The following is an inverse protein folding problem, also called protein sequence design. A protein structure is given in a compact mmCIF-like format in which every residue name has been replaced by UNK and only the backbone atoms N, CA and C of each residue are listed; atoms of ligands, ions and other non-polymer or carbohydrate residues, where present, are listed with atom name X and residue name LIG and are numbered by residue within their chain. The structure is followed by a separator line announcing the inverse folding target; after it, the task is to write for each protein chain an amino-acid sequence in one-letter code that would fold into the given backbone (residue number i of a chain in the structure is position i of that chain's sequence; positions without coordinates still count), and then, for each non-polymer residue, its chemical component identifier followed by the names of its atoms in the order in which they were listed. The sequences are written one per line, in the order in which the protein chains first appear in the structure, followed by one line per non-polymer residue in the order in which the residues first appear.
data_IF_335146720891
#
_entry.id   IF_335146720891
#
_cell.length_a   1.000
_cell.length_b   1.000
_cell.length_c   1.000
_cell.angle_alpha   90.00
_cell.angle_beta   90.00
_cell.angle_gamma   90.00
#
_symmetry.space_group_name_H-M   'P 1'
#
loop_
_entity.id
_entity.type
_entity.pdbx_description
1 polymer ?
#
# COMPACT_ATOMS: atom_id res chain seq x y z
N UNK A 1 26.86 -28.56 -0.52
CA UNK A 1 25.62 -27.91 -0.49
C UNK A 1 25.85 -26.64 -1.03
N UNK A 2 25.43 -26.26 -2.45
CA UNK A 2 25.01 -24.77 -2.93
C UNK A 2 24.26 -24.10 -2.68
N UNK A 3 24.02 -22.57 -2.18
CA UNK A 3 23.68 -21.78 -1.47
C UNK A 3 22.50 -21.27 -2.54
N UNK A 4 21.29 -21.35 -2.31
CA UNK A 4 20.00 -21.52 -2.95
C UNK A 4 19.99 -19.52 -3.40
N UNK A 5 19.97 -19.34 -4.84
CA UNK A 5 19.90 -18.01 -5.18
C UNK A 5 18.81 -17.32 -4.44
N UNK A 6 18.94 -16.23 -4.01
CA UNK A 6 18.42 -15.55 -3.45
C UNK A 6 17.45 -14.56 -4.16
N UNK A 7 16.29 -14.91 -3.37
CA UNK A 7 15.45 -14.45 -3.88
C UNK A 7 15.34 -12.59 -4.42
N UNK A 8 15.45 -12.40 -5.49
CA UNK A 8 15.72 -11.10 -6.05
C UNK A 8 13.90 -11.30 -6.62
N UNK A 9 13.15 -10.79 -5.15
CA UNK A 9 11.90 -10.31 -5.68
C UNK A 9 12.18 -8.97 -6.41
N UNK A 10 11.78 -8.40 -7.50
CA UNK A 10 11.79 -7.55 -8.14
C UNK A 10 10.74 -6.71 -7.45
N UNK A 11 10.26 -6.51 -6.37
CA UNK A 11 8.85 -6.51 -5.98
C UNK A 11 8.98 -4.99 -5.47
N UNK A 12 8.13 -4.16 -6.39
CA UNK A 12 7.96 -2.38 -6.73
C UNK A 12 7.78 -2.02 -5.34
N UNK A 13 8.98 -1.86 -4.54
CA UNK A 13 8.68 -1.03 -3.19
C UNK A 13 8.17 0.43 -2.76
N UNK A 14 6.63 -0.15 -2.66
CA UNK A 14 6.03 1.03 -2.60
C UNK A 14 6.22 2.09 -1.40
N UNK A 15 6.30 3.14 -1.47
CA UNK A 15 6.95 4.25 -0.14
C UNK A 15 5.53 4.91 0.23
N UNK A 16 5.29 4.60 1.64
CA UNK A 16 4.03 5.30 2.43
C UNK A 16 4.30 6.42 1.96
N UNK A 17 3.03 7.09 1.61
CA UNK A 17 3.18 8.49 1.24
C UNK A 17 3.38 9.86 2.44
N UNK A 18 2.41 9.27 3.99
CA UNK A 18 2.20 9.75 4.79
C UNK A 18 3.75 9.95 5.28
N UNK A 19 4.13 11.09 6.14
CA UNK A 19 5.18 12.14 6.27
C UNK A 19 5.50 11.27 7.93
N UNK A 20 4.75 10.80 8.79
CA UNK A 20 4.69 9.94 9.62
C UNK A 20 5.22 8.79 9.71
N UNK A 21 5.03 8.03 8.62
CA UNK A 21 5.45 6.69 8.33
C UNK A 21 6.62 6.48 7.93
N UNK A 22 6.44 6.94 6.37
CA UNK A 22 7.53 7.27 5.15
C UNK A 22 7.96 5.66 4.88
N UNK A 23 7.66 4.52 5.48
CA UNK A 23 8.11 3.12 5.46
C UNK A 23 8.11 2.49 3.96
N UNK A 24 8.96 2.22 3.32
CA UNK A 24 8.84 1.06 2.49
C UNK A 24 7.93 -0.01 2.62
N UNK A 25 7.07 -0.69 1.85
CA UNK A 25 6.34 -2.07 1.64
C UNK A 25 6.44 -2.50 0.52
N UNK A 26 6.49 -3.66 0.28
CA UNK A 26 6.21 -4.73 -1.01
C UNK A 26 4.80 -4.52 -1.10
N UNK A 27 3.85 -4.63 -0.29
CA UNK A 27 2.16 -5.32 -0.72
C UNK A 27 1.51 -4.33 0.37
N UNK A 28 0.52 -3.41 0.02
CA UNK A 28 0.12 -2.84 0.43
C UNK A 28 -1.25 -3.61 1.16
N UNK A 29 -1.53 -2.97 2.49
CA UNK A 29 -2.71 -4.09 3.59
C UNK A 29 -4.25 -3.50 2.67
N UNK A 30 -4.90 -3.98 2.93
CA UNK A 30 -6.04 -3.89 2.24
C UNK A 30 -7.03 -3.76 3.86
N UNK A 31 -7.65 -2.76 3.53
CA UNK A 31 -8.45 -2.40 4.88
C UNK A 31 -9.86 -2.55 3.92
N UNK A 32 -10.96 -3.02 4.97
CA UNK A 32 -12.39 -3.05 4.65
C UNK A 32 -13.21 -1.94 5.98
N UNK A 33 -13.62 -1.08 5.38
CA UNK A 33 -14.14 -0.48 6.28
C UNK A 33 -15.92 -0.62 6.33
N UNK A 34 -15.92 -1.09 7.57
CA UNK A 34 -17.00 -1.66 8.26
C UNK A 34 -18.14 -0.60 8.99
N UNK A 35 -17.91 0.36 8.76
CA UNK A 35 -18.37 1.84 9.25
C UNK A 35 -19.33 2.15 8.44
N UNK A 36 -18.97 2.22 6.89
CA UNK A 36 -19.71 2.56 5.80
C UNK A 36 -21.15 1.28 5.02
N UNK A 37 -21.90 2.02 5.08
CA UNK A 37 -23.04 1.04 4.54
C UNK A 37 -22.93 1.63 2.97
N UNK A 38 -22.79 1.44 2.03
CA UNK A 38 -22.25 -0.11 1.51
C UNK A 38 -20.80 -0.22 1.84
N UNK A 39 -19.86 -1.52 2.61
CA UNK A 39 -18.64 -1.23 2.67
C UNK A 39 -18.01 -1.03 2.16
N UNK A 40 -16.63 -0.49 2.28
CA UNK A 40 -15.80 -0.19 1.26
C UNK A 40 -14.58 -0.60 1.60
N UNK A 41 -14.21 -1.32 0.81
CA UNK A 41 -12.21 -2.18 0.58
C UNK A 41 -11.79 -0.46 0.31
N UNK A 42 -10.70 -0.36 0.89
CA UNK A 42 -9.51 0.58 0.55
C UNK A 42 -7.94 -0.26 0.80
N UNK A 43 -7.08 0.38 -0.13
CA UNK A 43 -5.72 0.06 0.26
C UNK A 43 -5.02 1.17 1.56
N UNK A 44 -4.54 0.31 2.04
CA UNK A 44 -3.43 0.97 3.37
C UNK A 44 -2.21 0.65 3.61
N UNK A 45 -1.56 1.09 4.33
CA UNK A 45 -0.24 0.91 4.84
C UNK A 45 -0.02 0.28 5.98
N UNK A 46 0.42 -1.68 6.16
CA UNK A 46 0.24 -2.37 7.18
C UNK A 46 0.88 -1.82 8.53
N UNK A 47 1.96 -0.81 8.08
CA UNK A 47 2.85 -0.42 9.05
C UNK A 47 2.13 0.79 10.22
N UNK A 48 1.20 1.57 9.33
CA UNK A 48 0.50 2.80 10.06
C UNK A 48 -1.06 2.64 10.09
N UNK A 49 -1.40 1.50 9.33
CA UNK A 49 -2.85 1.63 9.11
C UNK A 49 -3.47 2.82 8.60
N UNK A 50 -2.93 3.92 7.65
CA UNK A 50 -3.32 4.67 6.86
C UNK A 50 -3.64 4.35 5.23
N UNK A 51 -4.84 5.08 5.16
CA UNK A 51 -5.43 4.98 4.01
C UNK A 51 -4.46 5.21 2.85
N UNK A 52 -4.04 4.31 1.76
CA UNK A 52 -3.71 4.91 0.71
C UNK A 52 -4.29 4.44 -0.49
N UNK A 53 -4.03 5.59 -1.32
CA UNK A 53 -4.77 5.00 -3.09
C UNK A 53 -3.43 4.26 -3.80
N UNK A 54 -3.29 3.43 -4.41
CA UNK A 54 -2.42 2.72 -5.71
C UNK A 54 -2.78 3.32 -7.00
N UNK A 55 -1.71 3.95 -7.45
CA UNK A 55 -1.50 4.13 -8.76
C UNK A 55 -1.44 3.42 -9.58
N UNK A 56 -1.96 2.91 -10.61
CA UNK A 56 -1.74 1.87 -11.53
C UNK A 56 -1.91 2.60 -12.83
N UNK A 57 -0.69 2.08 -13.62
CA UNK A 57 -0.32 2.94 -15.02
C UNK A 57 -0.19 1.64 -15.91
N UNK A 58 -0.78 1.56 -17.04
CA UNK A 58 -0.49 0.55 -17.88
C UNK A 58 -0.42 -0.91 -17.41
N UNK A 59 -1.39 -1.45 -16.60
CA UNK A 59 -1.48 -2.62 -15.60
C UNK A 59 -0.49 -3.00 -14.75
N UNK A 60 0.37 -2.29 -14.50
CA UNK A 60 1.52 -2.12 -13.25
C UNK A 60 1.29 -1.25 -12.53
N UNK A 61 1.64 -1.31 -10.94
CA UNK A 61 1.39 -0.22 -10.11
C UNK A 61 2.68 0.57 -10.39
N UNK A 62 2.50 2.01 -10.57
CA UNK A 62 3.14 2.91 -10.61
C UNK A 62 3.73 3.72 -9.41
N UNK A 63 3.02 3.41 -8.11
CA UNK A 63 3.28 3.99 -7.55
C UNK A 63 1.93 4.15 -6.41
N UNK A 64 2.14 4.71 -5.05
CA UNK A 64 1.09 4.98 -3.83
C UNK A 64 0.94 6.51 -3.59
N UNK A 65 -0.17 6.87 -3.04
CA UNK A 65 -1.04 8.63 -3.15
C UNK A 65 -1.53 8.55 -1.17
N UNK A 66 -1.01 9.57 -0.75
CA UNK A 66 -1.99 9.45 0.45
C UNK A 66 -3.26 10.08 -0.06
N UNK A 67 -4.31 8.64 0.67
CA UNK A 67 -5.84 9.47 0.60
C UNK A 67 -6.57 9.99 1.58
N UNK A 68 -6.02 11.54 1.26
CA UNK A 68 -7.00 12.78 2.03
C UNK A 68 -7.57 12.49 2.11
N UNK A 69 -8.65 11.57 2.70
CA UNK A 69 -10.12 12.25 3.05
C UNK A 69 -10.31 13.13 3.50
N UNK A 70 -11.11 14.09 3.16
CA UNK A 70 -11.20 15.62 4.16
C UNK A 70 -11.96 15.31 5.40
N UNK A 71 -11.64 15.22 6.59
CA UNK A 71 -12.64 15.26 7.49
C UNK A 71 -13.85 16.14 7.13
N UNK A 72 -14.91 16.12 6.85
CA UNK A 72 -16.13 16.37 7.35
C UNK A 72 -16.18 16.06 8.62
#
# INVERSE_FOLDING_TARGET
MPPLPFHHHHDEKLKCPYKGCGKTFEKPAVLTDNSTIPRQTYYACPHCMSKIDIVVENMKIVGVKSTDYPKV
#
